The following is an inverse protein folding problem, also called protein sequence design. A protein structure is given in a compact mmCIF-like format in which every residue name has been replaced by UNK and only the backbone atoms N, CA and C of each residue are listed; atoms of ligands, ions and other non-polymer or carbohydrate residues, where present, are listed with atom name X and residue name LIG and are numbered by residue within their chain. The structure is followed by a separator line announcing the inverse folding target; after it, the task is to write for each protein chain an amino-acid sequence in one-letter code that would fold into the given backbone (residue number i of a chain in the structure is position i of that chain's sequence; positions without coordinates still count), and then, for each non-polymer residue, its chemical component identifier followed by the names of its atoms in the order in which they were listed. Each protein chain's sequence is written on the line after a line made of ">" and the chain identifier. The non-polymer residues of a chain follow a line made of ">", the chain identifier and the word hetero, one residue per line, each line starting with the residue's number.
data_IF_197544626246
#
_entry.id   IF_197544626246
#
_cell.length_a   1.000
_cell.length_b   1.000
_cell.length_c   1.000
_cell.angle_alpha   90.00
_cell.angle_beta   90.00
_cell.angle_gamma   90.00
#
_symmetry.space_group_name_H-M   'P 1'
#
loop_
_entity.id
_entity.type
_entity.pdbx_description
1 polymer ?
#
# COMPACT_ATOMS: atom_id res chain seq x y z
N UNK A 1 6.73 5.92 3.15
CA UNK A 1 6.18 5.66 4.77
C UNK A 1 5.10 5.93 4.57
N UNK A 2 3.52 5.24 4.62
CA UNK A 2 2.49 5.74 4.53
C UNK A 2 1.56 6.30 5.77
N UNK A 3 1.66 7.62 5.74
CA UNK A 3 1.27 8.38 7.24
C UNK A 3 -0.42 8.37 6.62
N UNK A 4 -1.35 8.96 6.19
CA UNK A 4 -2.96 9.02 6.03
C UNK A 4 -3.46 9.06 5.14
N UNK A 5 -4.12 8.05 4.42
CA UNK A 5 -5.09 8.29 3.12
C UNK A 5 -6.40 9.44 3.53
N UNK A 6 -7.22 9.26 2.74
CA UNK A 6 -8.83 10.45 2.41
C UNK A 6 -9.88 9.11 2.59
N UNK A 7 -9.78 7.98 2.21
CA UNK A 7 -10.50 6.95 2.17
C UNK A 7 -11.70 7.27 3.99
N UNK A 8 -13.02 6.99 3.98
CA UNK A 8 -13.45 6.91 5.15
C UNK A 8 -13.65 4.95 5.51
N UNK A 9 -13.83 5.02 6.71
CA UNK A 9 -12.85 5.70 7.88
C UNK A 9 -11.63 6.01 7.61
N UNK A 10 -11.34 7.01 7.87
CA UNK A 10 -10.09 7.75 7.93
C UNK A 10 -9.54 7.24 9.22
N UNK A 11 -8.01 6.68 9.20
CA UNK A 11 -7.30 7.47 7.87
C UNK A 11 -6.75 6.47 6.85
N UNK A 12 -7.75 5.94 6.36
CA UNK A 12 -7.23 4.74 5.37
C UNK A 12 -7.04 5.36 4.08
N UNK A 13 -6.74 4.28 3.11
CA UNK A 13 -6.21 4.55 1.76
C UNK A 13 -7.20 4.05 1.24
N UNK A 14 -7.77 4.92 -0.11
CA UNK A 14 -8.82 4.10 -0.93
C UNK A 14 -8.26 3.27 -2.23
N UNK A 15 -8.54 2.07 -2.73
CA UNK A 15 -8.29 1.76 -3.84
C UNK A 15 -7.34 2.60 -4.89
N UNK A 16 -8.10 3.41 -5.34
CA UNK A 16 -7.14 4.21 -6.57
C UNK A 16 -5.83 4.90 -5.69
N UNK A 17 -6.10 5.52 -4.67
CA UNK A 17 -4.73 5.76 -3.89
C UNK A 17 -3.68 5.21 -4.03
N UNK A 18 -3.92 3.40 -3.61
CA UNK A 18 -2.86 2.62 -3.07
C UNK A 18 -2.34 2.31 -4.51
N UNK A 19 -3.68 2.17 -5.54
CA UNK A 19 -3.00 1.70 -6.90
C UNK A 19 -2.15 2.82 -7.31
N UNK A 20 -2.24 4.13 -7.34
CA UNK A 20 -1.53 5.47 -7.68
C UNK A 20 -0.02 5.04 -7.29
N UNK A 21 0.07 4.72 -5.84
CA UNK A 21 1.44 4.37 -5.08
C UNK A 21 1.87 3.10 -5.42
N UNK A 22 1.53 2.24 -5.55
CA UNK A 22 1.86 0.91 -6.76
C UNK A 22 2.72 1.10 -7.96
N UNK A 23 2.16 1.61 -8.98
CA UNK A 23 2.01 2.22 -10.13
C UNK A 23 3.50 2.77 -9.74
N UNK A 24 3.75 4.29 -9.25
CA UNK A 24 4.88 5.19 -8.81
C UNK A 24 6.31 4.24 -8.48
N UNK A 25 5.57 3.60 -7.62
CA UNK A 25 6.92 2.96 -6.76
C UNK A 25 7.95 1.68 -8.24
N UNK A 26 6.70 1.22 -8.26
CA UNK A 26 6.91 0.22 -9.78
C UNK A 26 7.81 1.13 -11.18
N UNK A 27 7.14 1.78 -11.38
CA UNK A 27 7.77 3.42 -12.23
C UNK A 27 9.35 3.68 -12.08
N UNK A 28 9.45 3.96 -10.65
CA UNK A 28 10.60 4.90 -10.56
C UNK A 28 11.86 3.95 -10.06
N UNK A 29 11.42 2.65 -9.25
CA UNK A 29 12.58 1.54 -8.62
C UNK A 29 12.35 0.42 -9.26
N UNK A 30 11.79 0.19 -10.35
CA UNK A 30 11.65 -1.00 -11.49
C UNK A 30 11.87 -2.21 -10.85
N UNK A 31 12.76 -2.97 -10.38
CA UNK A 31 12.97 -4.06 -10.58
C UNK A 31 13.37 -4.32 -9.04
N UNK A 32 14.46 -3.25 -7.79
CA UNK A 32 14.96 -2.60 -7.13
C UNK A 32 13.79 -3.44 -5.70
N UNK A 33 14.53 -3.99 -4.98
CA UNK A 33 13.81 -4.42 -3.92
C UNK A 33 12.99 -2.63 -2.82
N UNK A 34 12.27 -2.50 -2.50
CA UNK A 34 11.45 -1.21 -2.11
C UNK A 34 10.53 -1.83 -0.43
N UNK A 35 10.90 -1.22 0.69
CA UNK A 35 10.05 -1.17 1.92
C UNK A 35 8.60 -0.31 2.02
N UNK A 36 7.51 -0.55 1.80
CA UNK A 36 6.53 0.09 2.02
C UNK A 36 6.10 -0.06 3.64
N UNK A 37 5.73 0.95 4.19
CA UNK A 37 5.30 0.60 5.67
C UNK A 37 4.29 1.67 5.55
N UNK A 38 3.39 1.17 6.56
CA UNK A 38 2.20 1.96 6.74
C UNK A 38 1.94 2.10 8.42
N UNK A 39 1.76 3.48 8.17
CA UNK A 39 1.74 3.65 9.95
C UNK A 39 0.53 4.72 10.20
N UNK A 40 -1.11 4.70 9.47
CA UNK A 40 -1.62 4.72 9.56
C UNK A 40 -2.55 4.17 10.94
N UNK A 41 -1.99 3.98 11.63
CA UNK A 41 -2.67 3.04 12.81
C UNK A 41 -4.25 3.09 13.63
N UNK A 42 -4.46 4.16 13.41
CA UNK A 42 -6.20 4.54 13.98
C UNK A 42 -7.52 3.86 13.41
N UNK A 43 -7.69 2.85 14.30
CA UNK A 43 -8.72 1.85 13.98
C UNK A 43 -7.92 0.39 12.97
N UNK A 44 -7.06 0.20 13.35
CA UNK A 44 -6.35 -0.79 12.28
C UNK A 44 -6.34 -0.45 11.32
N UNK A 45 -6.01 0.70 10.68
CA UNK A 45 -5.86 0.91 8.98
C UNK A 45 -5.09 0.84 8.67
N UNK A 46 -3.42 0.81 9.22
CA UNK A 46 -2.92 0.31 8.81
C UNK A 46 -2.11 -1.03 8.11
N UNK A 47 -2.74 -1.76 8.95
CA UNK A 47 -2.69 -3.89 8.61
C UNK A 47 -3.83 -3.75 7.40
N UNK A 48 -4.52 -3.02 7.46
CA UNK A 48 -5.83 -3.50 6.50
C UNK A 48 -5.58 -2.37 5.37
N UNK A 49 -4.81 -1.39 5.03
CA UNK A 49 -4.16 -0.89 4.23
C UNK A 49 -2.61 -1.59 3.08
N UNK A 50 -2.31 -1.94 4.17
CA UNK A 50 -0.83 -3.22 3.75
C UNK A 50 -1.53 -4.20 3.02
N UNK A 51 -2.60 -5.38 3.50
CA UNK A 51 -2.86 -6.29 3.38
C UNK A 51 -3.61 -5.86 1.38
N UNK A 52 -4.50 -4.85 1.80
CA UNK A 52 -5.00 -4.41 0.63
C UNK A 52 -4.13 -3.72 -0.50
N UNK A 53 -2.95 -3.49 -0.25
CA UNK A 53 -1.54 -2.95 -1.31
C UNK A 53 -1.42 -4.50 -1.33
N UNK A 54 -0.89 -5.06 -0.59
CA UNK A 54 -0.20 -6.65 -0.81
C UNK A 54 -1.69 -6.93 -2.03
N UNK A 55 -2.36 -7.42 -2.02
CA UNK A 55 -3.39 -7.91 -2.85
C UNK A 55 -3.54 -7.57 -4.05
N UNK A 56 -2.88 -5.73 -4.04
CA UNK A 56 -2.70 -5.30 -5.41
C UNK A 56 -1.88 -5.29 -6.00
N UNK A 57 -0.52 -5.75 -5.49
CA UNK A 57 0.99 -6.04 -6.26
C UNK A 57 0.39 -7.27 -6.76
N UNK A 58 0.00 -8.14 -6.14
CA UNK A 58 0.09 -9.20 -6.42
C UNK A 58 -0.92 -9.53 -7.82
N UNK A 59 -2.26 -9.14 -7.76
CA UNK A 59 -2.91 -8.74 -9.35
C UNK A 59 -2.22 -8.06 -10.31
N UNK A 60 -1.23 -6.92 -10.21
CA UNK A 60 -0.37 -6.40 -10.83
C UNK A 60 0.88 -7.44 -11.39
N UNK A 61 0.92 -8.92 -10.64
CA UNK A 61 2.33 -9.10 -10.98
C UNK A 61 3.87 -8.79 -9.96
N UNK A 62 3.28 -8.04 -9.36
CA UNK A 62 4.31 -7.03 -8.74
C UNK A 62 4.89 -7.96 -7.02
N UNK A 63 6.14 -8.45 -6.85
CA UNK A 63 5.89 -9.56 -5.88
C UNK A 63 6.27 -8.82 -4.76
N UNK A 64 5.55 -9.19 -3.61
CA UNK A 64 5.03 -8.54 -2.18
C UNK A 64 5.82 -9.96 -1.20
N UNK A 65 5.91 -9.00 0.02
CA UNK A 65 6.79 -10.17 0.92
C UNK A 65 6.48 -9.39 2.20
N UNK A 66 5.74 -10.16 3.29
CA UNK A 66 5.67 -9.96 4.91
C UNK A 66 4.31 -8.86 4.09
N UNK A 67 3.28 -9.43 4.15
CA UNK A 67 1.75 -9.33 4.08
C UNK A 67 0.81 -9.60 5.27
N UNK A 68 0.27 -8.89 5.91
CA UNK A 68 -0.60 -9.50 7.13
C UNK A 68 -1.54 -10.32 6.65
#
# INVERSE_FOLDING_TARGET
>A
RMHEGRARPRPRYGRTALRSWLDRVTHEFGSEQVFVYFNNDPGAAAVADAAALGRLAARHGVPATRIP
#
